data_IF_723283569883
#
_entry.id   IF_723283569883
#
_cell.length_a   1.000
_cell.length_b   1.000
_cell.length_c   1.000
_cell.angle_alpha   90.00
_cell.angle_beta   90.00
_cell.angle_gamma   90.00
#
_symmetry.space_group_name_H-M   'P 1'
#
loop_
_entity.id
_entity.type
_entity.pdbx_description
1 polymer ?
#
# COMPACT_ATOMS: atom_id res chain seq x y z
N UNK A 1 -16.90 -5.20 15.04
CA UNK A 1 -17.74 -4.29 13.69
C UNK A 1 -17.23 -4.70 12.73
N UNK A 2 -17.94 -5.41 12.02
CA UNK A 2 -17.31 -5.27 10.56
C UNK A 2 -17.57 -4.10 9.96
N UNK A 3 -16.66 -3.50 8.66
CA UNK A 3 -17.02 -2.44 8.40
C UNK A 3 -17.52 -2.82 6.60
N UNK A 4 -18.58 -2.34 6.11
CA UNK A 4 -19.73 -2.76 5.16
C UNK A 4 -19.35 -2.08 4.04
N UNK A 5 -17.56 -1.26 3.89
CA UNK A 5 -17.25 -0.59 2.44
C UNK A 5 -15.75 -1.53 2.41
N UNK A 6 -16.12 -1.89 0.94
CA UNK A 6 -14.84 -2.96 0.32
C UNK A 6 -13.95 -1.88 -0.36
N UNK A 7 -14.04 -0.21 0.22
CA UNK A 7 -13.09 0.59 -0.54
C UNK A 7 -11.90 1.14 1.17
N UNK A 8 -12.79 0.70 2.93
CA UNK A 8 -12.93 1.51 3.87
C UNK A 8 -12.71 2.60 4.07
N UNK A 9 -12.78 3.34 4.50
CA UNK A 9 -13.38 5.50 4.84
C UNK A 9 -12.26 5.86 4.72
N UNK A 10 -10.74 5.31 4.63
CA UNK A 10 -9.78 6.19 3.76
C UNK A 10 -9.81 6.60 2.31
N UNK A 11 -9.20 7.55 1.96
CA UNK A 11 -9.19 7.72 0.44
C UNK A 11 -7.53 6.58 -0.02
N UNK A 12 -8.40 6.02 -1.79
CA UNK A 12 -7.30 5.36 -1.87
C UNK A 12 -6.16 6.31 -2.75
N UNK A 13 -5.32 5.62 -2.39
CA UNK A 13 -3.72 6.75 -2.45
C UNK A 13 -2.99 5.80 -3.56
N UNK A 14 -2.78 6.71 -4.50
CA UNK A 14 -1.39 5.93 -5.77
C UNK A 14 -0.31 5.75 -5.16
N UNK A 15 0.50 4.66 -4.87
CA UNK A 15 1.39 5.08 -4.07
C UNK A 15 2.73 4.54 -5.59
N UNK A 16 2.62 3.87 -6.41
CA UNK A 16 3.93 3.65 -7.74
C UNK A 16 2.79 3.27 -8.88
N UNK A 17 2.77 4.33 -10.11
CA UNK A 17 2.40 4.03 -11.12
C UNK A 17 3.38 3.68 -12.36
N UNK A 18 3.52 2.28 -12.49
CA UNK A 18 4.27 1.57 -13.47
C UNK A 18 4.93 2.67 -14.98
N UNK A 19 6.11 2.67 -15.49
CA UNK A 19 6.06 3.84 -16.20
C UNK A 19 5.29 3.05 -17.34
N UNK A 20 4.36 3.80 -18.31
CA UNK A 20 3.59 3.25 -19.28
C UNK A 20 3.95 2.88 -20.63
N UNK A 21 5.90 3.51 -20.74
CA UNK A 21 6.15 3.58 -21.83
C UNK A 21 6.99 2.68 -22.45
N UNK A 22 7.43 1.35 -21.75
CA UNK A 22 8.55 0.63 -22.12
C UNK A 22 7.46 -1.22 -21.43
N UNK A 23 7.91 -1.51 -21.88
CA UNK A 23 7.90 -3.19 -22.42
C UNK A 23 7.81 -3.65 -21.43
N UNK A 24 8.62 -3.80 -19.91
CA UNK A 24 9.40 -4.19 -19.49
C UNK A 24 8.42 -3.67 -17.79
N UNK A 25 7.63 -4.18 -17.18
CA UNK A 25 7.05 -3.98 -16.01
C UNK A 25 8.08 -3.55 -14.72
N UNK A 26 7.24 -3.18 -14.01
CA UNK A 26 7.85 -2.63 -12.66
C UNK A 26 7.64 -3.84 -11.46
N UNK A 27 9.05 -4.08 -10.99
CA UNK A 27 9.02 -5.42 -9.98
C UNK A 27 9.00 -4.44 -8.74
N UNK A 28 8.10 -4.91 -8.12
CA UNK A 28 8.42 -4.43 -6.30
C UNK A 28 8.57 -5.30 -5.33
N UNK A 29 9.54 -5.03 -4.83
CA UNK A 29 10.08 -6.43 -3.83
C UNK A 29 9.39 -5.80 -2.30
N UNK A 30 9.53 -4.73 -2.01
CA UNK A 30 8.70 -4.42 -0.93
C UNK A 30 7.99 -3.46 -0.56
N UNK A 31 6.96 -3.44 0.08
CA UNK A 31 6.15 -2.56 0.65
C UNK A 31 6.67 -2.18 1.96
N UNK A 32 6.54 -0.85 2.64
CA UNK A 32 7.12 0.04 3.42
C UNK A 32 5.81 0.46 4.18
N UNK A 33 4.91 -0.11 5.22
CA UNK A 33 3.83 0.68 6.54
C UNK A 33 4.31 1.31 7.46
N UNK A 34 3.93 2.31 7.32
CA UNK A 34 4.87 3.39 8.37
C UNK A 34 3.39 4.28 9.19
N UNK A 35 2.92 4.00 10.02
CA UNK A 35 2.11 4.84 10.66
C UNK A 35 2.77 5.91 10.84
N UNK A 36 1.90 7.14 11.31
CA UNK A 36 2.55 8.61 11.22
C UNK A 36 2.28 9.05 12.66
N UNK A 37 1.29 8.62 13.25
CA UNK A 37 0.70 8.37 14.42
C UNK A 37 0.38 7.04 15.63
N UNK A 38 -0.62 7.32 16.26
CA UNK A 38 -0.31 5.87 17.14
C UNK A 38 -1.91 5.20 16.47
N UNK A 39 -2.26 4.25 16.47
CA UNK A 39 -2.82 3.10 15.54
C UNK A 39 -3.74 2.45 16.42
N UNK A 40 -5.27 2.57 15.84
CA UNK A 40 -6.15 1.43 16.50
C UNK A 40 -6.24 0.14 15.34
N UNK A 41 -6.51 -1.12 15.99
CA UNK A 41 -6.64 -1.96 14.97
C UNK A 41 -7.30 -1.62 14.19
N UNK A 42 -6.81 -2.16 12.68
CA UNK A 42 -7.62 -1.83 11.26
C UNK A 42 -6.57 -2.89 10.63
N UNK A 43 -6.92 -2.57 9.13
CA UNK A 43 -6.02 -3.02 7.62
C UNK A 43 -5.62 -2.09 7.16
N UNK A 44 -4.90 -2.26 6.48
CA UNK A 44 -4.30 -1.51 5.14
C UNK A 44 -4.54 -2.64 4.03
N UNK A 45 -5.53 -2.00 3.11
CA UNK A 45 -5.58 -2.62 1.83
C UNK A 45 -4.60 -2.40 0.24
N UNK A 46 -4.04 -3.17 -0.14
CA UNK A 46 -3.72 -2.99 -1.20
C UNK A 46 -4.00 -3.02 -2.43
N UNK A 47 -4.33 -1.87 -3.17
CA UNK A 47 -5.24 -2.56 -4.72
C UNK A 47 -3.99 -2.39 -5.91
N UNK A 48 -4.49 -3.13 -6.76
CA UNK A 48 -4.08 -3.03 -8.01
C UNK A 48 -4.79 -2.57 -8.84
N UNK A 49 -4.56 -1.64 -9.56
CA UNK A 49 -5.65 -0.80 -11.09
C UNK A 49 -4.99 -0.50 -12.05
N UNK A 50 -5.70 -0.99 -12.91
CA UNK A 50 -5.47 -1.17 -14.48
C UNK A 50 -5.91 0.75 -15.17
N UNK A 51 -6.67 1.35 -13.93
CA UNK A 51 -6.80 2.68 -13.90
C UNK A 51 -8.15 2.90 -14.32
N UNK A 52 -9.33 1.98 -14.45
CA UNK A 52 -10.81 1.46 -14.75
C UNK A 52 -11.13 0.45 -13.46
N UNK A 53 -10.62 -0.37 -13.45
CA UNK A 53 -11.03 -1.73 -12.60
C UNK A 53 -9.93 -1.80 -11.37
N UNK A 54 -10.81 -1.38 -9.84
CA UNK A 54 -9.19 -1.65 -8.79
C UNK A 54 -10.09 -3.35 -8.34
N UNK A 55 -8.49 -3.68 -8.01
CA UNK A 55 -8.43 -5.45 -7.94
C UNK A 55 -7.84 -5.31 -6.30
N UNK A 56 -8.96 -6.06 -5.24
CA UNK A 56 -8.20 -6.19 -3.67
C UNK A 56 -6.77 -7.59 -3.98
N UNK A 57 -5.65 -7.09 -3.66
CA UNK A 57 -4.46 -7.51 -4.02
C UNK A 57 -4.31 -8.54 -2.80
N UNK A 58 -3.79 -7.56 -1.51
CA UNK A 58 -3.65 -8.49 -0.07
C UNK A 58 -4.16 -7.00 0.56
N UNK A 59 -4.54 -7.56 1.63
CA UNK A 59 -4.69 -6.91 3.21
C UNK A 59 -4.03 -7.23 4.45
N UNK A 60 -3.28 -5.99 4.94
CA UNK A 60 -2.06 -6.13 5.93
C UNK A 60 -3.25 -5.81 7.18
N UNK A 61 -2.81 -6.31 8.36
CA UNK A 61 -3.51 -6.25 9.72
C UNK A 61 -2.47 -5.27 10.47
N UNK A 62 -3.46 -4.21 10.87
CA UNK A 62 -2.26 -3.37 11.82
C UNK A 62 -2.61 -3.31 13.24
N UNK A 63 -2.03 -3.85 13.73
CA UNK A 63 -2.23 -3.91 15.53
C UNK A 63 -2.38 -2.42 15.79
N UNK A 64 -2.90 -2.64 17.26
CA UNK A 64 -3.24 -0.89 17.89
C UNK A 64 -1.50 -0.74 18.35
N UNK A 65 -1.51 0.38 18.44
CA UNK A 65 0.34 0.70 18.81
C UNK A 65 0.28 1.94 19.04
N UNK A 66 0.10 2.16 20.80
CA UNK A 66 0.09 3.89 20.88
C UNK A 66 1.78 4.21 21.04
N UNK A 67 1.81 5.06 20.29
CA UNK A 67 2.84 5.77 19.86
C UNK A 67 3.60 6.69 21.37
N UNK A 68 4.78 6.61 21.38
CA UNK A 68 4.97 7.46 22.74
C UNK A 68 6.81 7.90 22.60
N UNK A 69 6.95 8.83 23.34
CA UNK A 69 8.16 9.19 23.72
C UNK A 69 9.64 7.62 23.38
N UNK A 70 9.48 6.64 24.04
CA UNK A 70 10.02 5.75 24.21
C UNK A 70 9.30 4.16 23.14
N UNK A 71 8.42 4.60 22.72
CA UNK A 71 7.69 3.71 21.73
C UNK A 71 7.48 4.05 20.59
N UNK A 72 8.13 3.30 19.40
CA UNK A 72 8.49 3.70 18.32
C UNK A 72 6.76 3.55 17.51
N UNK A 73 6.28 4.48 16.76
CA UNK A 73 5.02 4.52 16.00
C UNK A 73 5.20 2.64 14.82
N UNK A 74 4.04 2.24 14.39
CA UNK A 74 3.81 1.29 14.24
C UNK A 74 4.77 1.09 12.41
N UNK A 75 4.97 0.30 12.37
CA UNK A 75 6.40 0.02 11.07
C UNK A 75 6.08 -1.64 10.66
N UNK A 76 5.87 -1.35 9.20
CA UNK A 76 5.60 -3.39 8.71
C UNK A 76 6.50 -3.25 7.52
N UNK A 77 7.45 -4.26 7.34
CA UNK A 77 8.31 -4.33 5.78
C UNK A 77 7.48 -5.46 5.06
N UNK A 78 6.34 -5.39 4.00
CA UNK A 78 6.10 -6.51 3.94
C UNK A 78 6.34 -6.65 2.42
N UNK A 79 7.17 -7.83 2.22
CA UNK A 79 7.70 -8.67 0.78
C UNK A 79 6.39 -8.83 0.14
N UNK A 80 6.79 -8.14 -0.92
CA UNK A 80 5.27 -8.42 -2.16
C UNK A 80 6.37 -9.07 -3.11
N UNK A 81 7.12 -9.25 -3.79
CA UNK A 81 7.60 -9.48 -5.15
C UNK A 81 7.00 -9.50 -6.24
N UNK A 82 6.45 -8.55 -6.60
CA UNK A 82 5.13 -8.58 -7.40
C UNK A 82 5.37 -7.57 -8.84
N UNK A 83 5.06 -8.26 -9.83
CA UNK A 83 5.95 -7.24 -10.74
C UNK A 83 4.51 -7.08 -11.98
N UNK A 84 4.71 -5.46 -11.70
CA UNK A 84 3.79 -4.86 -12.13
C UNK A 84 3.20 -4.62 -13.61
N UNK A 85 2.44 -4.85 -14.35
CA UNK A 85 2.12 -5.06 -15.90
C UNK A 85 2.46 -3.15 -16.18
N UNK A 86 3.13 -2.90 -17.46
CA UNK A 86 3.17 -1.45 -17.89
C UNK A 86 1.73 -1.03 -17.61
N UNK A 87 1.96 0.91 -17.18
CA UNK A 87 0.51 0.74 -16.83
C UNK A 87 -0.57 0.51 -15.98
N UNK A 88 0.05 -0.35 -15.35
CA UNK A 88 -0.98 -0.71 -13.72
C UNK A 88 -0.67 0.12 -13.06
N UNK A 89 -1.11 0.58 -11.77
CA UNK A 89 -0.89 1.05 -10.15
C UNK A 89 -0.97 0.45 -9.50
N UNK A 90 -0.35 0.32 -8.45
CA UNK A 90 -0.64 -0.02 -7.15
C UNK A 90 -1.20 1.12 -6.05
N UNK A 91 -2.08 0.60 -5.45
CA UNK A 91 -2.66 1.60 -4.64
C UNK A 91 -3.04 1.32 -3.32
N UNK A 92 -3.25 1.94 -2.56
CA UNK A 92 -3.39 1.51 -0.56
C UNK A 92 -4.66 2.28 0.05
N UNK A 93 -5.55 1.58 0.40
CA UNK A 93 -6.22 2.24 1.38
C UNK A 93 -6.47 1.83 2.77
N UNK A 94 -7.16 2.75 3.64
CA UNK A 94 -6.90 2.50 4.98
C UNK A 94 -8.43 2.15 5.56
N UNK A 95 -8.46 1.08 6.46
CA UNK A 95 -9.64 0.49 6.68
C UNK A 95 -10.58 1.49 7.23
N UNK A 96 -10.15 2.02 8.65
CA UNK A 96 -10.04 3.49 9.05
C UNK A 96 -9.22 4.60 8.92
N UNK A 97 -9.77 5.49 9.04
CA UNK A 97 -9.15 6.84 8.65
C UNK A 97 -7.92 7.27 9.66
N UNK A 98 -6.97 6.45 9.39
CA UNK A 98 -5.80 7.03 10.08
C UNK A 98 -4.81 7.19 9.26
N UNK A 99 -3.38 8.27 9.31
CA UNK A 99 -2.38 8.75 8.61
C UNK A 99 -1.19 7.32 8.31
N UNK A 100 -1.32 6.30 7.37
CA UNK A 100 -0.11 6.19 6.73
C UNK A 100 0.30 6.89 5.90
N UNK A 101 2.01 6.34 6.12
CA UNK A 101 2.84 6.03 5.21
C UNK A 101 3.37 5.09 4.46
N UNK A 102 3.07 5.07 2.52
CA UNK A 102 3.23 4.09 2.49
C UNK A 102 4.13 4.16 1.55
N UNK A 103 4.54 2.77 1.00
CA UNK A 103 6.18 3.01 0.19
C UNK A 103 6.50 1.81 -0.58
N UNK A 104 5.83 2.10 -1.54
CA UNK A 104 6.74 0.84 -2.73
C UNK A 104 8.26 1.36 -3.30
N UNK A 105 8.90 -0.07 -2.75
CA UNK A 105 10.06 0.00 -3.43
C UNK A 105 10.34 -1.75 -4.62
N UNK A 106 10.52 -0.68 -5.02
CA UNK A 106 10.66 -1.01 -6.59
C UNK A 106 11.67 -0.97 -7.90
N UNK A 107 12.10 -2.18 -8.62
CA UNK A 107 12.89 -1.77 -9.80
C UNK A 107 12.16 -1.66 -11.11
N UNK A 108 12.71 -0.60 -11.68
CA UNK A 108 12.03 -0.34 -12.86
C UNK A 108 13.15 -0.63 -14.42
N UNK A 109 12.86 -1.86 -14.82
CA UNK A 109 13.63 -2.52 -15.70
C UNK A 109 13.58 -1.72 -16.78
N UNK A 110 13.68 -0.25 -16.76
CA UNK A 110 13.95 0.29 -18.10
C UNK A 110 15.65 0.77 -18.41
N UNK A 111 15.80 0.02 -19.24
CA UNK A 111 17.25 -0.31 -19.99
C UNK A 111 17.39 0.51 -20.99
N UNK A 112 17.94 1.85 -20.86
CA UNK A 112 18.06 3.24 -21.37
C UNK A 112 19.50 2.51 -22.46
#
# INVERSE_FOLDING_TARGET
>A
VANTSLTGSGSITNILTSSPLLNDGTNISNLVIKALQSTNPGMVRLFITDGVTKYLYKEIMIPETLQSSNNPSFKQIVPINFSLKPGYVIAASTEIAEAFAVTAEGLDWNYA
#
